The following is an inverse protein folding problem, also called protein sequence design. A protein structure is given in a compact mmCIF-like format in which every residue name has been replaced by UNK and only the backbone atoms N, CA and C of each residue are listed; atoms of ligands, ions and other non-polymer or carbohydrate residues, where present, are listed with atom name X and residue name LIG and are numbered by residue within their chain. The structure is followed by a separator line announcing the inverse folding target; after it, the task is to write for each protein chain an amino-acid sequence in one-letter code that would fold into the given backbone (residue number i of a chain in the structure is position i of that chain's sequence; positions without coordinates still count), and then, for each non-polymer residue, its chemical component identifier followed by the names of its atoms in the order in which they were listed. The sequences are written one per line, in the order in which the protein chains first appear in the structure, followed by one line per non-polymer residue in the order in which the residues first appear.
data_IF_625839427234
#
_entry.id   IF_625839427234
#
_cell.length_a   1.000
_cell.length_b   1.000
_cell.length_c   1.000
_cell.angle_alpha   90.00
_cell.angle_beta   90.00
_cell.angle_gamma   90.00
#
_symmetry.space_group_name_H-M   'P 1'
#
loop_
_entity.id
_entity.type
_entity.pdbx_description
1 polymer ?
#
# COMPACT_ATOMS: atom_id res chain seq x y z
N UNK A 1 3.12 1.57 -1.08
CA UNK A 1 1.86 1.75 -1.24
C UNK A 1 1.52 0.16 -2.07
N UNK A 2 0.28 0.07 -1.57
CA UNK A 2 0.20 -1.25 -2.75
C UNK A 2 -1.15 -1.34 -3.48
N UNK A 3 -1.01 -1.75 -4.61
CA UNK A 3 -2.41 -1.66 -5.73
C UNK A 3 -3.05 -2.85 -5.92
N UNK A 4 -4.14 -2.91 -5.80
CA UNK A 4 -5.27 -4.15 -5.12
C UNK A 4 -5.45 -4.58 -3.94
N UNK A 5 -6.51 -5.04 -3.54
CA UNK A 5 -6.49 -5.59 -2.14
C UNK A 5 -6.89 -7.10 -2.20
N UNK A 6 -6.45 -7.58 -3.37
CA UNK A 6 -7.15 -9.34 -3.37
C UNK A 6 -5.86 -9.95 -2.31
N UNK A 7 -6.00 -11.37 -2.47
CA UNK A 7 -5.50 -12.19 -1.29
C UNK A 7 -3.55 -12.14 -1.15
N UNK A 8 -3.00 -11.57 -2.18
CA UNK A 8 -2.09 -11.02 -2.11
C UNK A 8 -1.61 -9.45 -1.37
N UNK A 9 -2.63 -8.92 -1.73
CA UNK A 9 -2.89 -7.40 -0.97
C UNK A 9 -2.60 -7.09 0.25
N UNK A 10 -4.00 -8.21 0.56
CA UNK A 10 -3.87 -8.29 1.98
C UNK A 10 -2.92 -8.57 2.80
N UNK A 11 -1.95 -9.39 2.57
CA UNK A 11 -1.03 -10.27 3.05
C UNK A 11 0.23 -9.55 2.96
N UNK A 12 0.35 -8.37 2.07
CA UNK A 12 1.05 -7.44 1.56
C UNK A 12 1.29 -5.95 2.88
N UNK A 13 -0.36 -5.64 3.05
CA UNK A 13 -0.47 -5.29 3.91
C UNK A 13 -0.50 -5.46 5.67
N UNK A 14 -0.43 -6.53 5.76
CA UNK A 14 -0.31 -7.49 7.19
C UNK A 14 1.10 -7.37 6.62
N UNK A 15 1.70 -7.83 6.10
CA UNK A 15 3.30 -7.71 6.39
C UNK A 15 3.76 -6.61 6.45
N UNK A 16 3.35 -5.91 6.15
CA UNK A 16 3.97 -4.18 6.08
C UNK A 16 3.60 -3.45 7.34
N UNK A 17 2.47 -3.73 8.17
CA UNK A 17 2.45 -3.41 9.00
C UNK A 17 2.82 -4.19 10.27
N UNK A 18 3.46 -4.97 10.03
CA UNK A 18 4.11 -5.91 11.41
C UNK A 18 5.44 -5.45 11.29
N UNK A 19 6.02 -4.75 10.29
CA UNK A 19 7.24 -4.09 10.17
C UNK A 19 7.27 -2.75 10.57
N UNK A 20 5.95 -2.01 10.91
CA UNK A 20 5.58 -0.36 11.00
C UNK A 20 5.73 0.15 9.89
N UNK A 21 5.60 -0.78 9.01
CA UNK A 21 5.29 0.50 7.67
C UNK A 21 4.33 1.18 7.62
N UNK A 22 4.37 2.39 7.58
CA UNK A 22 2.89 3.34 6.69
C UNK A 22 2.69 2.62 5.67
N UNK A 23 1.16 2.37 5.20
CA UNK A 23 0.83 1.79 4.15
C UNK A 23 -0.07 2.02 3.96
N UNK A 24 -0.74 2.46 1.88
CA UNK A 24 -1.36 2.89 1.67
C UNK A 24 -2.36 2.05 0.51
N UNK A 25 -2.99 1.66 0.55
CA UNK A 25 -3.95 0.95 -0.37
C UNK A 25 -4.62 1.17 -1.39
N UNK A 26 -4.19 0.89 -2.74
CA UNK A 26 -5.59 1.55 -3.72
C UNK A 26 -6.10 0.12 -4.41
N UNK A 27 -7.82 0.26 -3.82
CA UNK A 27 -8.93 -0.39 -4.12
C UNK A 27 -9.96 -0.06 -4.06
N UNK A 28 -11.14 -0.25 -5.07
CA UNK A 28 -12.79 0.13 -4.94
C UNK A 28 -13.05 -0.68 -4.57
N UNK A 29 -13.24 -2.52 -4.16
CA UNK A 29 -13.86 -3.14 -4.04
C UNK A 29 -13.94 -2.81 -1.97
N UNK A 30 -15.22 -2.47 -1.74
CA UNK A 30 -15.53 -2.41 -0.18
C UNK A 30 -15.47 -3.59 0.87
N UNK A 31 -15.41 -5.05 0.46
CA UNK A 31 -14.85 -6.24 1.09
C UNK A 31 -13.43 -5.97 1.12
N UNK A 32 -13.11 -5.68 0.20
CA UNK A 32 -11.39 -5.97 0.12
C UNK A 32 -11.09 -4.73 0.82
N UNK A 33 -11.49 -3.48 1.06
CA UNK A 33 -11.09 -2.37 1.80
C UNK A 33 -11.38 -2.36 3.63
N UNK A 34 -12.82 -3.62 3.71
CA UNK A 34 -12.89 -3.12 5.35
C UNK A 34 -11.73 -4.58 5.76
N UNK A 35 -11.46 -5.49 4.80
CA UNK A 35 -10.68 -6.39 5.08
C UNK A 35 -9.14 -5.78 5.52
N UNK A 36 -8.86 -5.04 4.61
CA UNK A 36 -7.53 -4.10 4.56
C UNK A 36 -7.66 -3.54 5.63
N UNK A 37 -8.41 -2.96 6.54
CA UNK A 37 -8.80 -2.09 7.33
C UNK A 37 -8.50 -3.14 8.73
N UNK A 38 -8.93 -4.34 8.98
CA UNK A 38 -9.00 -4.91 9.70
C UNK A 38 -7.22 -5.60 9.91
N UNK A 39 -5.94 -5.46 8.72
CA UNK A 39 -4.85 -5.51 8.53
C UNK A 39 -4.00 -4.67 8.57
N UNK A 40 -4.71 -3.43 8.99
CA UNK A 40 -4.16 -2.14 9.92
C UNK A 40 -3.66 -1.35 8.41
N UNK A 41 -4.39 -1.37 7.51
CA UNK A 41 -3.95 -0.51 6.69
C UNK A 41 -4.02 1.17 7.02
N UNK A 42 -3.45 2.17 7.11
CA UNK A 42 -3.30 3.29 7.20
C UNK A 42 -3.87 4.89 6.63
N UNK A 43 -3.75 4.09 4.82
CA UNK A 43 -4.45 4.87 4.12
C UNK A 43 -5.11 4.16 3.23
N UNK A 44 -6.41 4.27 2.47
CA UNK A 44 -7.51 3.86 1.18
C UNK A 44 -7.27 5.00 0.24
N UNK A 45 -6.98 4.70 -0.98
CA UNK A 45 -7.37 5.60 -2.30
C UNK A 45 -8.01 4.33 -3.33
N UNK A 46 -9.49 4.81 -3.10
CA UNK A 46 -10.43 4.77 -3.88
C UNK A 46 -10.70 4.88 -5.06
N UNK A 47 -10.00 4.05 -5.72
CA UNK A 47 -10.38 4.74 -7.51
C UNK A 47 -10.98 4.56 -7.81
N UNK A 48 -12.52 4.95 -7.62
CA UNK A 48 -13.62 5.18 -7.91
C UNK A 48 -14.54 6.67 -7.73
N UNK A 49 -13.12 7.27 -6.66
CA UNK A 49 -13.26 8.50 -5.83
C UNK A 49 -12.02 9.48 -7.14
N UNK A 50 -10.83 8.26 -7.18
CA UNK A 50 -10.16 8.99 -7.82
C UNK A 50 -10.03 7.90 -9.31
N UNK A 51 -10.40 8.44 -10.18
CA UNK A 51 -10.72 7.74 -11.46
C UNK A 51 -9.83 7.44 -12.25
N UNK A 52 -8.80 8.95 -12.35
CA UNK A 52 -7.54 8.99 -13.10
C UNK A 52 -6.22 8.67 -12.17
N UNK A 53 -5.47 8.22 -13.46
CA UNK A 53 -3.65 7.82 -12.94
C UNK A 53 -3.18 8.88 -11.91
N UNK A 54 -4.01 10.31 -12.32
CA UNK A 54 -3.17 11.25 -11.95
C UNK A 54 -3.96 12.10 -10.37
N UNK A 55 -4.73 11.49 -10.75
CA UNK A 55 -5.94 11.83 -8.99
C UNK A 55 -5.52 10.89 -8.50
N UNK A 56 -5.06 9.24 -8.52
CA UNK A 56 -4.64 8.61 -7.36
C UNK A 56 -3.47 9.30 -7.09
N UNK A 57 -2.38 9.30 -8.02
CA UNK A 57 -0.90 9.99 -7.86
C UNK A 57 -0.81 11.31 -6.86
N UNK A 58 -1.92 11.90 -7.44
CA UNK A 58 -1.88 13.52 -6.73
C UNK A 58 -2.27 12.99 -4.93
N UNK A 59 -3.22 12.25 -4.76
CA UNK A 59 -3.81 11.90 -3.91
C UNK A 59 -2.65 10.92 -2.55
N UNK A 60 -2.10 10.15 -3.30
CA UNK A 60 -0.71 9.40 -2.84
C UNK A 60 0.18 10.19 -2.24
N UNK A 61 0.75 11.62 -3.40
CA UNK A 61 1.40 13.19 -2.97
C UNK A 61 1.59 13.39 -1.77
N UNK A 62 -0.29 14.07 -1.56
CA UNK A 62 -0.91 14.58 -0.53
C UNK A 62 -0.34 13.78 1.10
N UNK A 63 -0.63 11.97 0.70
CA UNK A 63 -0.05 11.38 2.14
C UNK A 63 0.58 11.11 2.58
N UNK A 64 1.74 11.48 1.69
CA UNK A 64 3.53 11.39 1.71
C UNK A 64 3.62 12.87 1.71
N UNK A 65 3.22 13.88 1.84
CA UNK A 65 4.15 15.06 1.99
C UNK A 65 4.78 14.93 0.70
N UNK A 66 4.42 15.09 -0.38
CA UNK A 66 5.04 15.12 -1.85
C UNK A 66 6.30 14.11 -2.30
N UNK A 67 6.53 13.24 -0.95
CA UNK A 67 7.54 12.78 -1.63
C UNK A 67 7.42 11.41 -2.44
N UNK A 68 6.21 10.96 -2.81
CA UNK A 68 5.61 9.35 -3.03
C UNK A 68 5.83 8.29 -1.74
N UNK A 69 5.60 7.21 -2.60
CA UNK A 69 5.82 5.86 -1.89
C UNK A 69 7.23 5.34 -1.82
N UNK A 70 7.35 4.99 -0.87
CA UNK A 70 8.86 4.24 -0.88
C UNK A 70 8.88 3.08 -1.50
N UNK A 71 8.15 2.09 -1.45
CA UNK A 71 8.05 0.55 -2.07
C UNK A 71 6.72 0.88 -2.77
N UNK A 72 6.61 0.15 -3.84
CA UNK A 72 5.26 0.00 -4.57
C UNK A 72 4.93 -1.61 -4.63
N UNK A 73 3.74 -1.96 -4.40
CA UNK A 73 3.70 -3.21 -4.84
C UNK A 73 2.19 -3.37 -5.84
N UNK A 74 2.36 -3.86 -6.48
CA UNK A 74 1.84 -3.77 -7.99
C UNK A 74 0.99 -5.50 -8.16
N UNK A 75 -0.39 -5.23 -7.52
CA UNK A 75 -1.05 -6.73 -7.48
C UNK A 75 -2.54 -6.86 -8.02
N UNK A 76 -2.96 -5.43 -8.43
CA UNK A 76 -4.60 -5.19 -9.21
C UNK A 76 -4.18 -6.40 -10.22
N UNK A 77 -3.56 -6.55 -11.00
CA UNK A 77 -3.86 -7.45 -12.14
C UNK A 77 -4.14 -6.63 -13.55
N UNK A 78 -4.30 -5.29 -13.57
CA UNK A 78 -4.88 -4.19 -14.33
C UNK A 78 -3.47 -3.58 -15.03
N UNK A 79 -3.07 -3.46 -16.43
CA UNK A 79 -2.12 -3.08 -16.94
C UNK A 79 -1.96 -1.07 -16.48
N UNK A 80 -3.06 -0.73 -16.58
CA UNK A 80 -3.37 0.59 -16.26
C UNK A 80 -2.23 1.11 -14.73
N UNK A 81 -2.50 0.18 -13.82
CA UNK A 81 -1.72 0.31 -12.48
C UNK A 81 -0.59 0.53 -12.12
N UNK A 82 0.37 0.05 -13.45
CA UNK A 82 1.38 0.44 -13.33
C UNK A 82 1.93 1.65 -13.65
N UNK A 83 1.02 2.55 -14.13
CA UNK A 83 1.33 3.73 -14.33
C UNK A 83 1.25 4.76 -13.00
N UNK A 84 0.77 4.63 -12.65
CA UNK A 84 0.18 5.08 -10.98
C UNK A 84 1.39 5.14 -9.83
N UNK A 85 2.57 3.93 -10.05
CA UNK A 85 3.85 3.63 -8.91
C UNK A 85 4.56 4.98 -9.95
N UNK A 86 5.16 5.85 -9.03
CA UNK A 86 6.32 6.68 -9.69
C UNK A 86 7.09 6.21 -9.18
N UNK A 87 7.55 4.83 -8.63
CA UNK A 87 8.61 4.18 -7.94
C UNK A 87 9.03 3.32 -9.67
N UNK A 88 8.33 2.97 -10.34
CA UNK A 88 8.35 2.20 -11.58
C UNK A 88 8.97 2.54 -12.42
N UNK A 89 10.05 3.91 -12.33
CA UNK A 89 11.29 4.22 -13.48
C UNK A 89 12.30 3.79 -13.11
N UNK A 90 12.57 2.81 -12.00
CA UNK A 90 13.26 1.52 -11.48
C UNK A 90 12.59 0.47 -12.26
N UNK A 91 12.84 -0.64 -13.57
CA UNK A 91 12.37 -1.63 -14.18
C UNK A 91 12.50 -2.22 -12.68
N UNK A 92 11.18 -2.56 -12.53
CA UNK A 92 10.83 -3.86 -11.98
C UNK A 92 10.02 -5.09 -12.54
N UNK A 93 10.04 -5.16 -13.75
CA UNK A 93 9.66 -6.38 -14.51
C UNK A 93 8.88 -7.64 -14.06
N UNK A 94 8.38 -7.69 -13.30
CA UNK A 94 7.77 -8.91 -12.49
C UNK A 94 7.30 -9.93 -13.32
N UNK A 95 9.01 -10.52 -13.87
CA UNK A 95 9.15 -11.83 -13.82
C UNK A 95 9.72 -12.41 -12.84
N UNK A 96 9.52 -13.18 -11.75
CA UNK A 96 10.39 -13.83 -11.22
C UNK A 96 11.46 -13.10 -10.07
N UNK A 97 11.23 -13.12 -8.95
CA UNK A 97 12.30 -12.96 -7.95
C UNK A 97 13.00 -12.43 -8.10
N UNK A 98 13.41 -11.12 -7.06
CA UNK A 98 14.34 -10.39 -6.53
C UNK A 98 14.05 -9.37 -5.35
N UNK A 99 14.17 -10.34 -4.29
CA UNK A 99 14.13 -9.96 -3.03
C UNK A 99 15.76 -9.30 -2.90
N UNK A 100 15.83 -8.09 -3.38
CA UNK A 100 16.90 -6.90 -2.95
C UNK A 100 17.19 -7.14 -1.10
N UNK A 101 17.83 -7.60 -0.20
CA UNK A 101 18.04 -7.32 0.97
C UNK A 101 18.64 -6.14 1.12
N UNK A 102 17.79 -5.14 1.89
CA UNK A 102 18.77 -4.09 2.39
C UNK A 102 18.99 -4.48 4.19
N UNK A 103 19.87 -4.30 4.54
CA UNK A 103 20.49 -4.85 5.90
C UNK A 103 19.62 -4.84 6.55
N UNK A 104 19.89 -5.72 7.87
CA UNK A 104 18.36 -6.04 8.90
C UNK A 104 18.87 -4.99 9.90
N UNK A 105 17.63 -4.06 10.06
CA UNK A 105 17.31 -3.50 10.62
C UNK A 105 15.89 -3.56 11.26
N UNK A 106 15.58 -5.13 12.51
CA UNK A 106 14.83 -5.67 12.92
C UNK A 106 14.17 -4.74 13.64
N UNK A 107 13.12 -4.30 13.73
CA UNK A 107 12.23 -3.19 14.54
C UNK A 107 11.94 -3.83 16.15
N UNK A 108 12.07 -3.37 17.12
CA UNK A 108 11.87 -3.64 18.32
C UNK A 108 10.32 -3.87 18.30
N UNK A 109 10.12 -5.42 18.77
CA UNK A 109 8.43 -5.42 19.05
C UNK A 109 8.05 -4.72 20.04
N UNK A 110 8.04 -3.81 19.60
CA UNK A 110 6.65 -2.87 20.48
C UNK A 110 5.42 -2.95 19.66
N UNK A 111 4.79 -3.72 20.36
CA UNK A 111 3.13 -3.27 20.08
C UNK A 111 2.69 -1.90 20.31
N UNK A 112 2.39 -1.32 18.74
CA UNK A 112 1.95 -0.28 18.81
C UNK A 112 0.60 -0.40 19.70
N UNK A 113 0.37 0.47 20.77
CA UNK A 113 -0.96 0.39 21.68
C UNK A 113 -1.93 1.09 20.97
N UNK A 114 -3.02 -0.01 21.23
CA UNK A 114 -4.04 -0.14 20.39
C UNK A 114 -4.51 1.40 20.47
N UNK A 115 -4.93 1.86 19.24
CA UNK A 115 -5.05 3.19 19.63
C UNK A 115 -6.99 3.13 19.91
N UNK A 116 -7.37 3.92 21.13
CA UNK A 116 -8.45 3.65 21.15
C UNK A 116 -9.76 3.94 20.88
N UNK A 117 -10.83 3.31 19.58
CA UNK A 117 -11.90 2.89 19.34
C UNK A 117 -12.98 4.26 20.05
N UNK A 118 -12.65 5.13 19.76
CA UNK A 118 -13.74 6.12 20.30
C UNK A 118 -15.06 5.93 19.96
N UNK A 119 -15.89 4.95 20.33
CA UNK A 119 -17.36 5.36 19.86
C UNK A 119 -17.87 6.95 20.69
N UNK A 120 -18.29 7.56 19.43
CA UNK A 120 -19.61 8.06 20.09
C UNK A 120 -20.42 8.32 19.10
#
# INVERSE_FOLDING_TARGET
MIQGGGGLGQNAIAVANEFGAETILVEGVDERIERARDFGVDHVVDFREHDTVEARAERVAELTNGRGADVGVEVAGVPDAFAEDPTSSATARATSKSVTSRPDTRPSSTPRSSRARTSR
#
